data_IF_734557391307
#
_entry.id   IF_734557391307
#
_cell.length_a   1.000
_cell.length_b   1.000
_cell.length_c   1.000
_cell.angle_alpha   90.00
_cell.angle_beta   90.00
_cell.angle_gamma   90.00
#
_symmetry.space_group_name_H-M   'P 1'
#
loop_
_entity.id
_entity.type
_entity.pdbx_description
1 polymer ?
#
# COMPACT_ATOMS: atom_id res chain seq x y z
N UNK A 1 -56.08 -15.01 -57.93
CA UNK A 1 -56.69 -13.46 -57.62
C UNK A 1 -56.71 -12.87 -55.97
N UNK A 2 -56.66 -14.42 -55.26
CA UNK A 2 -56.82 -13.35 -54.31
C UNK A 2 -54.84 -12.61 -53.13
N UNK A 3 -53.82 -12.94 -53.92
CA UNK A 3 -52.53 -12.32 -53.64
C UNK A 3 -52.43 -10.96 -54.59
N UNK A 4 -53.28 -10.57 -55.59
CA UNK A 4 -52.74 -9.15 -55.84
C UNK A 4 -53.44 -8.18 -55.29
N UNK A 5 -54.77 -8.53 -54.60
CA UNK A 5 -55.61 -7.68 -53.79
C UNK A 5 -54.87 -7.70 -52.62
N UNK A 6 -54.43 -8.14 -51.37
CA UNK A 6 -53.86 -8.39 -50.76
C UNK A 6 -52.16 -7.52 -50.78
N UNK A 7 -51.83 -7.40 -51.98
CA UNK A 7 -50.54 -6.45 -52.66
C UNK A 7 -51.37 -4.70 -52.34
N UNK A 8 -52.32 -4.65 -53.26
CA UNK A 8 -53.11 -3.47 -53.32
C UNK A 8 -53.40 -3.18 -51.99
N UNK A 9 -53.98 -3.88 -51.10
CA UNK A 9 -54.48 -3.19 -49.92
C UNK A 9 -53.61 -2.78 -49.02
N UNK A 10 -52.08 -3.53 -49.23
CA UNK A 10 -50.81 -3.00 -48.59
C UNK A 10 -50.24 -1.80 -48.65
N UNK A 11 -50.43 -1.69 -50.12
CA UNK A 11 -49.93 -0.05 -51.31
C UNK A 11 -50.84 1.00 -50.65
N UNK A 12 -52.22 0.60 -50.41
CA UNK A 12 -52.56 1.90 -50.22
C UNK A 12 -52.89 2.46 -48.54
N UNK A 13 -52.29 1.56 -48.01
CA UNK A 13 -51.88 1.67 -46.32
C UNK A 13 -50.84 1.99 -45.96
N UNK A 14 -50.16 2.04 -47.03
CA UNK A 14 -48.92 2.88 -46.99
C UNK A 14 -48.90 4.21 -47.72
N UNK A 15 -49.63 4.03 -48.62
CA UNK A 15 -50.17 5.41 -49.26
C UNK A 15 -50.90 6.58 -48.88
N UNK A 16 -51.62 6.24 -47.46
CA UNK A 16 -52.76 6.78 -47.00
C UNK A 16 -51.87 7.33 -45.68
N UNK A 17 -50.60 7.21 -45.36
CA UNK A 17 -50.17 8.06 -44.35
C UNK A 17 -49.22 9.13 -44.46
N UNK A 18 -49.47 10.40 -44.64
CA UNK A 18 -48.93 11.17 -44.79
C UNK A 18 -47.62 11.49 -44.07
N UNK A 19 -47.07 12.17 -45.87
CA UNK A 19 -45.79 11.92 -45.85
C UNK A 19 -44.69 12.60 -44.41
N UNK A 20 -45.89 13.83 -44.02
CA UNK A 20 -45.43 14.93 -42.91
C UNK A 20 -45.21 14.01 -41.29
N UNK A 21 -46.45 12.92 -40.96
CA UNK A 21 -46.83 12.27 -40.26
C UNK A 21 -45.20 11.27 -39.79
N UNK A 22 -44.73 10.50 -41.14
CA UNK A 22 -43.30 9.59 -41.35
C UNK A 22 -42.09 10.90 -40.92
N UNK A 23 -42.59 11.99 -41.22
CA UNK A 23 -41.42 12.77 -41.06
C UNK A 23 -41.16 13.66 -39.31
N UNK A 24 -42.14 13.58 -38.81
CA UNK A 24 -42.47 13.64 -37.73
C UNK A 24 -42.42 12.78 -36.84
N UNK A 25 -42.46 11.51 -37.19
CA UNK A 25 -42.12 10.21 -36.49
C UNK A 25 -40.83 10.07 -35.95
N UNK A 26 -39.81 10.57 -37.11
CA UNK A 26 -38.75 10.15 -37.70
C UNK A 26 -37.46 11.52 -36.95
N UNK A 27 -38.45 12.57 -36.86
CA UNK A 27 -37.73 13.88 -36.00
C UNK A 27 -38.24 13.59 -34.72
N UNK A 28 -39.25 12.66 -33.87
CA UNK A 28 -39.47 11.93 -32.49
C UNK A 28 -38.18 10.79 -32.01
N UNK A 29 -38.06 10.31 -33.12
CA UNK A 29 -37.24 9.22 -32.79
C UNK A 29 -35.38 9.73 -32.74
N UNK A 30 -35.24 10.31 -33.88
CA UNK A 30 -33.75 11.31 -33.33
C UNK A 30 -33.93 12.45 -32.37
N UNK A 31 -34.89 12.59 -31.69
CA UNK A 31 -34.80 13.73 -30.83
C UNK A 31 -34.57 12.54 -29.47
N UNK A 32 -35.41 11.29 -29.14
CA UNK A 32 -35.24 10.52 -28.27
C UNK A 32 -33.31 10.00 -28.74
N UNK A 33 -33.10 9.80 -29.92
CA UNK A 33 -31.74 9.14 -29.82
C UNK A 33 -30.88 10.28 -29.12
N UNK A 34 -30.88 11.86 -29.76
CA UNK A 34 -30.04 12.56 -28.83
C UNK A 34 -30.13 12.69 -27.74
N UNK A 35 -31.20 12.88 -27.32
CA UNK A 35 -31.85 12.77 -25.78
C UNK A 35 -30.83 11.49 -24.63
N UNK A 36 -31.12 10.88 -25.24
CA UNK A 36 -30.69 9.03 -24.95
C UNK A 36 -28.82 9.33 -24.89
N UNK A 37 -28.12 10.20 -25.97
CA UNK A 37 -27.34 10.45 -26.16
C UNK A 37 -26.82 11.49 -25.64
N UNK A 38 -26.97 12.55 -25.26
CA UNK A 38 -26.71 13.40 -24.16
C UNK A 38 -27.20 12.89 -22.69
N UNK A 39 -28.10 12.12 -22.74
CA UNK A 39 -27.79 11.62 -21.04
C UNK A 39 -26.91 10.56 -20.94
N UNK A 40 -26.51 9.83 -21.64
CA UNK A 40 -25.37 8.64 -21.84
C UNK A 40 -24.06 9.20 -21.69
N UNK A 41 -23.48 10.78 -22.00
CA UNK A 41 -22.35 11.72 -21.50
C UNK A 41 -22.46 12.15 -20.85
N UNK A 42 -23.68 12.61 -20.79
CA UNK A 42 -23.78 13.74 -19.28
C UNK A 42 -24.02 13.03 -17.98
N UNK A 43 -24.32 11.62 -18.11
CA UNK A 43 -24.47 11.05 -16.96
C UNK A 43 -23.06 10.46 -15.97
N UNK A 44 -21.81 10.00 -16.38
CA UNK A 44 -20.89 9.62 -16.47
C UNK A 44 -20.21 11.12 -15.98
N UNK A 45 -20.24 12.19 -16.64
CA UNK A 45 -19.77 13.30 -16.16
C UNK A 45 -20.62 13.77 -14.88
N UNK A 46 -21.80 14.04 -14.86
CA UNK A 46 -22.13 14.32 -13.47
C UNK A 46 -21.93 13.48 -12.57
N UNK A 47 -21.58 12.18 -12.45
CA UNK A 47 -21.26 11.16 -11.81
C UNK A 47 -19.63 11.52 -10.84
N UNK A 48 -19.05 11.73 -11.98
CA UNK A 48 -17.82 11.29 -11.90
C UNK A 48 -17.73 13.04 -11.08
N UNK A 49 -17.76 14.07 -11.57
CA UNK A 49 -17.90 15.56 -10.73
C UNK A 49 -19.02 15.54 -9.63
N UNK A 50 -20.11 14.64 -8.87
CA UNK A 50 -20.47 14.78 -7.90
C UNK A 50 -19.37 13.51 -7.25
N UNK A 51 -18.94 12.80 -7.35
CA UNK A 51 -17.77 11.90 -6.84
C UNK A 51 -16.64 12.80 -6.18
N UNK A 52 -15.98 13.77 -7.32
CA UNK A 52 -15.31 13.98 -6.87
C UNK A 52 -15.48 15.80 -6.31
N UNK A 53 -16.66 15.89 -5.65
CA UNK A 53 -17.09 17.23 -4.91
C UNK A 53 -17.27 16.41 -3.56
N UNK A 54 -18.14 15.41 -3.38
CA UNK A 54 -18.27 14.55 -2.48
C UNK A 54 -16.65 13.93 -1.74
N UNK A 55 -16.01 13.34 -2.62
CA UNK A 55 -14.70 12.98 -2.21
C UNK A 55 -13.57 13.41 -3.05
N UNK A 56 -13.42 14.67 -2.56
CA UNK A 56 -12.05 15.23 -3.38
C UNK A 56 -10.96 13.99 -3.20
N UNK A 57 -9.98 14.19 -4.78
CA UNK A 57 -9.18 13.74 -4.70
C UNK A 57 -8.27 13.99 -3.79
N UNK A 58 -7.64 13.17 -2.58
CA UNK A 58 -7.16 13.65 -1.55
C UNK A 58 -5.43 13.99 -2.05
N UNK A 59 -5.65 15.54 -1.85
CA UNK A 59 -4.48 16.11 -2.05
C UNK A 59 -3.36 14.83 -1.22
N UNK A 60 -2.37 14.39 -1.72
CA UNK A 60 -1.27 13.98 -0.98
C UNK A 60 -0.87 15.17 0.36
N UNK A 61 -1.30 14.29 1.34
CA UNK A 61 -1.36 15.26 2.74
C UNK A 61 0.04 15.27 3.09
N UNK A 62 0.87 15.77 2.79
CA UNK A 62 2.14 16.10 3.56
C UNK A 62 1.62 15.51 4.88
N UNK A 63 2.47 14.57 5.30
CA UNK A 63 2.25 13.79 6.72
C UNK A 63 3.01 15.29 7.38
N UNK A 64 1.79 15.44 8.09
CA UNK A 64 2.97 16.81 8.92
C UNK A 64 4.02 16.07 10.18
N UNK A 65 4.69 16.54 9.60
CA UNK A 65 6.09 16.38 10.50
C UNK A 65 6.75 17.85 10.96
N UNK A 66 6.24 18.62 11.70
CA UNK A 66 7.02 19.55 12.04
C UNK A 66 7.99 19.78 13.18
N UNK A 67 8.96 20.82 13.25
CA UNK A 67 9.47 20.63 14.69
C UNK A 67 8.96 20.09 15.97
N UNK A 68 7.07 20.87 15.64
CA UNK A 68 6.55 20.45 17.46
C UNK A 68 5.40 19.49 17.08
N UNK A 69 5.57 18.71 16.10
CA UNK A 69 3.85 17.75 16.05
C UNK A 69 4.72 16.77 14.84
N UNK A 70 4.02 15.48 14.71
CA UNK A 70 4.05 14.79 14.52
C UNK A 70 2.56 14.10 13.92
N UNK A 71 1.94 13.16 12.82
CA UNK A 71 1.03 12.61 13.14
C UNK A 71 1.20 11.35 11.98
N UNK A 72 0.41 10.28 11.97
CA UNK A 72 0.63 9.01 11.12
C UNK A 72 -0.36 9.45 9.81
N UNK A 73 0.20 8.61 9.23
CA UNK A 73 -0.31 8.15 7.27
C UNK A 73 -1.98 8.81 7.40
N UNK A 74 -2.92 9.12 8.63
CA UNK A 74 -4.21 9.09 8.38
C UNK A 74 -4.42 10.22 8.36
N UNK A 75 -4.00 11.18 9.24
CA UNK A 75 -3.89 12.67 9.45
C UNK A 75 -4.67 13.23 10.94
N UNK A 76 -5.61 12.10 11.47
CA UNK A 76 -6.09 11.71 12.79
C UNK A 76 -5.46 11.46 13.79
N UNK A 77 -4.37 11.76 14.18
CA UNK A 77 -3.50 11.10 15.57
C UNK A 77 -2.70 11.90 16.10
N UNK A 78 -2.16 13.20 15.55
CA UNK A 78 -1.39 14.10 15.88
C UNK A 78 -0.91 14.53 17.26
N UNK A 79 0.48 14.11 17.40
CA UNK A 79 0.68 14.86 18.63
C UNK A 79 1.79 15.78 18.95
N UNK A 80 1.90 15.82 19.63
CA UNK A 80 3.69 16.72 19.84
C UNK A 80 4.51 15.87 20.98
N UNK A 81 6.10 15.95 20.52
CA UNK A 81 7.12 15.13 20.36
C UNK A 81 8.38 16.27 21.13
N UNK A 82 9.55 15.27 21.47
CA UNK A 82 10.60 16.23 21.60
C UNK A 82 11.98 15.94 21.03
N UNK A 83 11.33 16.23 19.38
CA UNK A 83 12.13 16.10 18.26
C UNK A 83 11.92 14.78 17.61
N UNK A 84 12.84 14.86 16.22
CA UNK A 84 12.87 13.79 15.36
C UNK A 84 14.08 13.60 14.79
N UNK A 85 14.81 12.32 14.78
CA UNK A 85 15.79 12.01 14.56
C UNK A 85 15.36 11.24 13.15
N UNK A 86 16.34 12.34 12.05
CA UNK A 86 16.04 11.57 10.67
C UNK A 86 17.28 10.51 10.52
N UNK A 87 17.29 9.14 9.91
CA UNK A 87 18.06 8.34 9.53
C UNK A 87 18.38 8.39 8.16
N UNK A 88 19.78 7.71 8.09
CA UNK A 88 20.74 8.17 6.43
C UNK A 88 20.75 6.56 6.12
N UNK A 89 20.77 6.51 4.87
CA UNK A 89 21.16 5.20 4.74
C UNK A 89 22.34 4.56 5.08
N UNK A 90 23.44 5.00 5.11
CA UNK A 90 24.56 5.06 5.77
C UNK A 90 24.36 4.22 7.15
N UNK A 91 24.95 2.99 7.51
CA UNK A 91 24.69 2.59 8.05
C UNK A 91 25.70 2.35 9.31
N UNK A 92 26.61 3.34 9.23
CA UNK A 92 27.68 3.24 10.59
C UNK A 92 27.13 4.32 10.75
N UNK A 93 27.31 6.09 10.03
CA UNK A 93 25.95 6.83 10.90
C UNK A 93 25.26 6.68 11.36
N UNK A 94 24.09 6.55 10.86
CA UNK A 94 22.99 6.01 11.43
C UNK A 94 23.41 4.61 12.66
N UNK A 95 23.83 4.14 12.97
CA UNK A 95 24.25 3.11 14.46
C UNK A 95 24.54 4.32 15.36
N UNK A 96 25.99 5.15 14.97
CA UNK A 96 26.20 6.19 15.97
C UNK A 96 25.25 7.21 16.44
N UNK A 97 24.53 7.61 15.18
CA UNK A 97 23.49 8.71 15.82
C UNK A 97 22.31 8.23 16.74
N UNK A 98 21.90 6.73 16.42
CA UNK A 98 20.86 6.35 17.39
C UNK A 98 21.65 5.97 18.92
N UNK A 99 22.64 5.23 18.82
CA UNK A 99 23.33 5.36 20.04
C UNK A 99 23.40 6.56 20.77
N UNK A 100 23.86 7.73 20.48
CA UNK A 100 23.97 8.92 20.65
C UNK A 100 22.49 9.56 21.32
N UNK A 101 21.34 9.12 20.87
CA UNK A 101 19.38 8.82 20.47
C UNK A 101 19.22 8.41 21.90
N UNK A 102 19.79 7.15 22.06
CA UNK A 102 19.25 6.38 22.99
C UNK A 102 19.96 6.69 24.35
N UNK A 103 21.54 7.27 24.72
CA UNK A 103 21.98 7.58 25.37
C UNK A 103 21.22 9.06 26.03
N UNK A 104 20.96 10.34 24.99
CA UNK A 104 20.03 11.31 25.37
C UNK A 104 19.06 10.98 25.73
N UNK A 105 18.43 10.05 25.56
CA UNK A 105 16.89 9.71 26.03
C UNK A 105 16.78 9.01 27.23
N UNK A 106 18.22 8.43 27.38
CA UNK A 106 18.12 7.68 28.87
C UNK A 106 18.62 8.47 30.05
N UNK A 107 18.96 9.65 29.70
CA UNK A 107 19.59 10.68 30.75
C UNK A 107 18.45 11.71 30.57
N UNK A 108 17.12 12.02 29.67
CA UNK A 108 16.50 13.43 29.91
C UNK A 108 14.80 12.19 29.88
N UNK A 109 15.27 11.11 30.20
CA UNK A 109 14.02 10.23 30.82
C UNK A 109 12.89 10.15 29.72
N UNK A 110 13.27 10.06 28.57
CA UNK A 110 12.15 10.18 27.26
C UNK A 110 11.57 9.01 26.64
N UNK A 111 10.96 8.59 26.00
CA UNK A 111 10.72 7.39 25.43
C UNK A 111 11.28 7.35 23.71
N UNK A 112 11.88 6.32 23.57
CA UNK A 112 12.19 6.46 21.75
C UNK A 112 11.16 5.90 21.43
N UNK A 113 10.96 6.14 19.69
CA UNK A 113 9.76 5.60 19.24
C UNK A 113 9.91 5.73 18.28
N UNK A 114 10.53 4.46 17.03
CA UNK A 114 10.90 4.27 15.46
C UNK A 114 9.49 4.44 15.01
N UNK A 115 9.58 4.88 13.72
CA UNK A 115 8.59 5.24 12.37
C UNK A 115 9.23 5.00 11.34
N UNK A 116 8.44 4.27 10.63
CA UNK A 116 8.79 4.53 8.75
C UNK A 116 7.88 4.97 8.02
N UNK A 117 6.49 4.14 8.08
CA UNK A 117 6.06 4.44 7.08
C UNK A 117 4.68 5.37 7.82
N UNK A 118 4.32 4.82 9.10
CA UNK A 118 3.69 5.54 9.83
C UNK A 118 2.03 5.51 9.28
N UNK A 119 2.27 4.08 8.83
CA UNK A 119 0.43 3.06 8.08
C UNK A 119 0.08 2.65 9.47
N UNK A 120 0.50 3.25 10.88
CA UNK A 120 -0.33 2.18 11.71
C UNK A 120 -1.58 2.90 12.10
N UNK A 121 -2.72 2.07 12.38
CA UNK A 121 -3.93 1.91 12.41
C UNK A 121 -4.13 2.97 13.92
N UNK A 122 -3.48 3.59 14.03
CA UNK A 122 -4.13 4.31 15.47
C UNK A 122 -2.15 5.14 15.86
N UNK A 123 -2.16 4.84 17.01
CA UNK A 123 -0.64 5.84 17.89
C UNK A 123 0.23 5.15 18.07
N UNK A 124 0.33 3.62 17.31
CA UNK A 124 1.53 2.70 17.34
C UNK A 124 2.89 2.73 17.52
N UNK A 125 2.55 4.17 16.47
CA UNK A 125 4.27 4.15 15.77
C UNK A 125 4.47 6.08 16.77
N UNK A 126 3.67 6.49 17.78
CA UNK A 126 3.46 7.98 17.95
C UNK A 126 3.28 7.71 19.23
N UNK A 127 3.88 8.72 20.19
CA UNK A 127 4.03 9.04 21.54
C UNK A 127 3.92 10.09 21.64
N UNK A 128 3.25 10.70 22.75
CA UNK A 128 3.26 12.19 23.18
C UNK A 128 4.91 12.43 23.91
N UNK A 129 5.46 13.62 23.70
CA UNK A 129 6.57 13.55 24.32
C UNK A 129 7.94 12.88 24.41
N UNK A 130 7.71 11.85 23.14
CA UNK A 130 9.05 11.44 22.77
C UNK A 130 9.66 11.41 21.84
N UNK A 131 10.81 10.83 21.99
CA UNK A 131 11.58 11.07 20.67
C UNK A 131 11.62 10.32 19.66
N UNK A 132 11.06 10.78 18.32
CA UNK A 132 10.95 9.78 17.76
C UNK A 132 12.19 9.74 16.51
N UNK A 133 12.68 8.50 15.82
CA UNK A 133 13.19 8.05 14.82
C UNK A 133 12.64 7.57 13.56
N UNK A 134 13.16 8.77 12.60
CA UNK A 134 12.40 8.44 11.39
C UNK A 134 13.59 7.42 10.22
N UNK A 135 13.03 6.43 10.21
CA UNK A 135 13.70 5.33 9.53
C UNK A 135 13.73 5.57 7.99
N UNK A 136 12.90 6.81 7.59
CA UNK A 136 12.61 6.95 5.89
C UNK A 136 13.86 6.89 4.96
N UNK A 137 14.80 7.44 5.68
CA UNK A 137 16.14 7.55 4.81
C UNK A 137 16.69 6.62 5.07
N UNK A 138 16.52 5.76 5.73
CA UNK A 138 17.48 4.66 6.08
C UNK A 138 17.01 3.41 5.18
N UNK A 139 17.02 3.42 3.43
CA UNK A 139 16.41 2.63 2.73
C UNK A 139 16.82 1.75 1.62
N UNK A 140 18.33 1.48 2.39
CA UNK A 140 19.57 0.89 1.11
C UNK A 140 19.18 -0.81 0.71
N UNK A 141 18.85 -1.26 -0.61
CA UNK A 141 18.63 -2.10 -0.81
C UNK A 141 19.68 -2.88 -1.61
N UNK A 142 20.42 -4.16 -0.72
CA UNK A 142 21.29 -4.72 -1.72
C UNK A 142 21.21 -6.31 -1.71
N UNK A 143 21.63 -7.65 -2.54
CA UNK A 143 21.43 -8.22 -3.11
C UNK A 143 22.47 -9.22 -2.09
N UNK A 144 22.62 -9.76 -0.70
CA UNK A 144 23.95 -11.17 -0.35
C UNK A 144 23.26 -11.73 -0.52
N UNK A 145 24.11 -13.15 -1.59
CA UNK A 145 23.54 -14.03 -2.35
C UNK A 145 22.06 -13.83 -2.77
N UNK A 146 21.51 -14.96 -1.98
CA UNK A 146 20.10 -15.36 -2.75
C UNK A 146 19.14 -14.34 -1.94
N UNK A 147 19.83 -13.54 -0.68
CA UNK A 147 18.61 -12.92 -0.09
C UNK A 147 18.79 -11.48 -0.33
N UNK A 148 17.82 -10.93 -0.10
CA UNK A 148 17.55 -9.48 -0.03
C UNK A 148 17.62 -8.92 1.38
N UNK A 149 18.71 -8.16 1.29
CA UNK A 149 18.88 -7.42 2.75
C UNK A 149 18.27 -6.33 2.74
N UNK A 150 17.56 -5.63 3.25
CA UNK A 150 17.13 -4.50 3.45
C UNK A 150 16.92 -3.12 5.00
N UNK A 151 16.81 -2.50 4.31
CA UNK A 151 16.97 -1.47 5.61
C UNK A 151 15.61 -1.27 6.08
N UNK A 152 15.21 -1.52 7.31
CA UNK A 152 13.93 -1.00 7.86
C UNK A 152 13.15 0.28 7.11
N UNK A 153 13.52 1.20 7.30
CA UNK A 153 13.21 2.49 6.09
C UNK A 153 12.43 1.87 5.07
N UNK A 154 13.19 1.39 4.38
CA UNK A 154 12.58 0.77 2.59
C UNK A 154 11.65 0.53 2.54
N UNK A 155 10.61 1.01 1.39
CA UNK A 155 9.44 0.37 1.35
C UNK A 155 9.26 -0.37 0.51
N UNK A 156 8.25 -1.52 0.45
CA UNK A 156 7.75 -2.72 -0.48
C UNK A 156 7.91 -2.17 -1.52
N UNK A 157 7.46 -0.93 -2.13
CA UNK A 157 7.25 -0.39 -3.93
C UNK A 157 8.70 -0.57 -4.03
N UNK A 158 9.84 0.07 -3.41
CA UNK A 158 10.99 0.29 -3.91
C UNK A 158 11.81 -1.07 -3.92
N UNK A 159 11.28 -1.97 -2.84
CA UNK A 159 11.97 -3.54 -2.92
C UNK A 159 10.94 -4.42 -4.06
N UNK A 160 10.06 -4.01 -4.67
CA UNK A 160 9.17 -4.93 -5.78
C UNK A 160 10.26 -4.52 -6.95
N UNK A 161 10.54 -3.01 -7.31
CA UNK A 161 11.35 -2.57 -7.86
C UNK A 161 12.67 -3.10 -8.52
N UNK A 162 13.29 -3.44 -7.00
CA UNK A 162 14.40 -3.53 -7.25
C UNK A 162 14.80 -5.12 -7.47
N UNK A 163 13.60 -5.99 -6.66
CA UNK A 163 13.59 -7.28 -7.19
C UNK A 163 13.02 -7.80 -9.11
N UNK A 164 12.52 -6.79 -9.32
CA UNK A 164 11.68 -7.52 -10.91
C UNK A 164 12.69 -6.93 -11.15
N UNK A 165 13.99 -6.50 -11.80
CA UNK A 165 15.02 -6.26 -12.44
C UNK A 165 15.77 -7.64 -12.25
N UNK A 166 15.72 -8.02 -11.38
CA UNK A 166 16.37 -9.64 -11.41
C UNK A 166 15.46 -10.64 -11.88
N UNK A 167 14.34 -10.48 -11.64
CA UNK A 167 13.43 -11.69 -12.17
C UNK A 167 13.10 -12.18 -11.10
N UNK A 168 12.89 -11.56 -9.93
CA UNK A 168 12.57 -11.91 -8.25
C UNK A 168 11.15 -10.54 -8.24
N UNK A 169 10.59 -11.20 -6.69
CA UNK A 169 9.81 -10.56 -6.46
C UNK A 169 9.62 -11.29 -5.17
N UNK A 170 8.87 -10.68 -3.97
CA UNK A 170 8.49 -10.59 -2.85
C UNK A 170 7.64 -11.80 -2.51
N UNK A 171 7.79 -12.75 -1.73
CA UNK A 171 7.03 -13.73 -1.59
C UNK A 171 5.72 -13.16 -0.34
N UNK A 172 5.49 -12.72 0.85
CA UNK A 172 4.47 -12.24 1.60
C UNK A 172 5.12 -10.28 1.92
N UNK A 173 3.62 -9.86 1.69
CA UNK A 173 3.49 -8.58 1.68
C UNK A 173 2.29 -7.72 2.14
N UNK A 174 1.88 -6.82 2.96
CA UNK A 174 -0.02 -6.32 2.68
C UNK A 174 -0.23 -6.36 0.99
N UNK A 175 -1.27 -5.74 1.11
CA UNK A 175 -2.31 -5.57 -0.11
C UNK A 175 -1.39 -4.38 -0.46
N UNK A 176 -1.39 -3.14 0.31
CA UNK A 176 -0.60 -2.18 -0.21
C UNK A 176 1.52 -2.64 -0.15
N UNK A 177 2.07 -1.54 -1.38
CA UNK A 177 3.04 -1.59 -1.17
C UNK A 177 3.39 -0.14 -0.48
N UNK A 178 3.51 0.04 0.38
CA UNK A 178 3.84 2.16 0.91
C UNK A 178 4.37 1.84 2.32
N UNK A 179 4.04 0.20 2.63
CA UNK A 179 4.62 -0.15 4.12
C UNK A 179 6.21 -0.01 4.34
N UNK A 180 6.64 0.30 5.13
CA UNK A 180 7.93 0.02 5.43
C UNK A 180 8.45 -1.28 6.09
N UNK A 181 9.69 -1.63 5.77
CA UNK A 181 10.30 -3.20 5.75
C UNK A 181 10.32 -3.17 7.37
N UNK A 182 10.60 -2.33 8.13
CA UNK A 182 10.83 -2.39 10.33
C UNK A 182 9.52 -2.39 10.44
N UNK A 183 8.21 -0.92 10.12
CA UNK A 183 7.34 -1.56 10.37
C UNK A 183 6.35 -2.57 10.17
N UNK A 184 6.71 -3.25 8.95
CA UNK A 184 5.87 -4.39 8.47
C UNK A 184 6.37 -6.00 9.56
N UNK A 185 7.74 -5.85 9.67
CA UNK A 185 8.05 -6.48 10.58
C UNK A 185 7.83 -7.08 12.03
N UNK A 186 8.04 -5.95 12.49
CA UNK A 186 7.27 -5.04 13.99
C UNK A 186 6.01 -5.66 13.70
N UNK A 187 4.95 -5.73 12.92
CA UNK A 187 3.86 -6.15 13.21
C UNK A 187 3.31 -7.32 12.38
N UNK A 188 4.91 -8.24 12.13
CA UNK A 188 4.44 -9.47 11.57
C UNK A 188 3.16 -9.65 10.33
N UNK A 189 3.36 -9.10 9.47
CA UNK A 189 2.19 -8.41 8.54
C UNK A 189 1.84 -9.44 7.61
N UNK A 190 0.49 -9.72 7.63
CA UNK A 190 0.41 -10.93 6.43
C UNK A 190 -0.33 -10.40 5.32
N UNK A 191 0.02 -11.23 3.99
CA UNK A 191 -0.38 -11.08 3.05
C UNK A 191 -2.15 -11.70 1.99
N UNK A 192 -2.70 -11.37 1.54
CA UNK A 192 -3.49 -12.02 0.87
C UNK A 192 -3.58 -13.35 0.23
N UNK A 193 -2.08 -14.56 0.26
CA UNK A 193 -1.73 -15.43 -0.62
C UNK A 193 -2.49 -16.81 0.47
N UNK A 194 -3.25 -17.51 0.30
CA UNK A 194 -3.86 -18.63 0.89
C UNK A 194 -2.83 -19.17 1.30
N UNK A 195 -3.14 -20.08 2.32
CA UNK A 195 -2.05 -20.88 3.12
C UNK A 195 -0.69 -20.39 3.10
N UNK A 196 -0.47 -19.00 3.28
CA UNK A 196 0.61 -18.66 3.52
C UNK A 196 1.02 -17.96 5.03
N UNK A 197 1.76 -18.19 5.61
CA UNK A 197 2.57 -17.84 7.21
C UNK A 197 2.34 -16.15 6.96
N UNK A 198 2.52 -15.45 7.69
CA UNK A 198 3.00 -13.56 7.72
C UNK A 198 4.90 -13.69 7.10
N UNK A 199 4.79 -12.15 7.12
CA UNK A 199 5.63 -11.93 6.74
C UNK A 199 7.26 -12.31 7.45
N UNK A 200 7.42 -12.92 8.83
CA UNK A 200 7.73 -13.28 8.98
C UNK A 200 8.79 -14.95 8.93
N UNK A 201 8.01 -15.42 7.96
CA UNK A 201 8.30 -16.36 7.45
C UNK A 201 9.24 -16.32 6.69
N UNK A 202 9.63 -15.31 5.80
CA UNK A 202 10.53 -14.96 4.76
C UNK A 202 11.73 -14.47 5.38
N UNK A 203 11.35 -14.04 6.50
CA UNK A 203 13.27 -12.98 7.22
C UNK A 203 14.00 -14.59 7.13
N UNK A 204 15.37 -14.82 7.40
CA UNK A 204 16.26 -15.38 7.77
C UNK A 204 17.12 -14.55 8.68
N UNK A 205 17.50 -13.44 8.91
CA UNK A 205 17.43 -12.82 10.09
C UNK A 205 17.80 -11.64 9.61
N UNK A 206 17.62 -10.83 11.05
CA UNK A 206 17.93 -9.67 10.89
C UNK A 206 18.79 -8.44 12.24
N UNK A 207 19.11 -7.72 12.34
CA UNK A 207 19.38 -6.83 13.30
C UNK A 207 19.00 -5.88 14.19
N UNK A 208 18.95 -5.84 15.40
CA UNK A 208 17.97 -5.46 16.85
C UNK A 208 19.31 -4.74 16.97
N UNK A 209 18.81 -3.56 16.83
CA UNK A 209 19.11 -2.48 18.58
C UNK A 209 18.18 -2.48 19.45
N UNK A 210 18.79 -2.81 20.69
CA UNK A 210 18.59 -2.96 21.67
C UNK A 210 18.86 -1.57 22.59
N UNK A 211 17.49 -1.24 23.62
CA UNK A 211 17.73 0.01 24.42
C UNK A 211 18.75 0.44 25.06
N UNK A 212 20.11 -0.52 25.68
CA UNK A 212 21.35 -0.58 25.80
C UNK A 212 22.68 -0.07 24.49
N UNK A 213 22.06 0.70 23.43
CA UNK A 213 22.42 0.54 22.60
C UNK A 213 23.47 -0.71 21.61
N UNK A 214 23.20 -1.99 22.18
CA UNK A 214 24.48 -2.89 22.00
C UNK A 214 23.45 -3.33 20.47
N UNK A 215 24.13 -4.27 19.28
CA UNK A 215 23.34 -4.75 18.69
C UNK A 215 23.30 -6.22 18.31
N UNK A 216 22.15 -7.16 18.24
CA UNK A 216 22.21 -8.54 17.94
C UNK A 216 22.14 -8.60 16.79
N UNK A 217 22.63 -9.55 16.16
CA UNK A 217 22.06 -10.70 14.92
C UNK A 217 21.31 -11.63 15.42
N UNK A 218 19.91 -11.39 14.66
CA UNK A 218 19.16 -12.49 15.68
C UNK A 218 18.33 -13.34 13.76
N UNK A 219 18.45 -14.52 14.65
CA UNK A 219 18.33 -15.42 13.34
C UNK A 219 17.35 -16.81 14.06
N UNK A 220 16.84 -17.84 13.02
CA UNK A 220 16.34 -19.39 13.72
C UNK A 220 17.55 -19.77 14.40
N UNK A 221 18.80 -19.79 14.18
CA UNK A 221 19.56 -20.36 14.93
C UNK A 221 20.43 -19.47 16.05
N UNK A 222 20.35 -18.02 16.17
CA UNK A 222 21.27 -17.46 16.94
C UNK A 222 20.22 -16.33 17.38
N UNK A 223 20.28 -16.21 19.13
CA UNK A 223 19.43 -15.42 19.42
C UNK A 223 18.11 -15.72 19.63
N UNK A 224 17.67 -16.90 19.27
CA UNK A 224 16.17 -17.82 18.69
C UNK A 224 15.07 -16.70 19.61
N UNK A 225 15.14 -16.55 20.66
CA UNK A 225 14.57 -15.51 21.29
C UNK A 225 13.99 -14.52 20.94
N UNK A 226 14.56 -13.77 20.86
CA UNK A 226 14.53 -12.36 20.24
C UNK A 226 14.18 -12.63 19.15
N UNK A 227 14.66 -13.28 17.88
CA UNK A 227 14.02 -13.47 16.31
C UNK A 227 12.49 -13.64 16.49
N UNK A 228 12.01 -14.58 17.49
CA UNK A 228 10.55 -14.93 17.67
C UNK A 228 9.64 -13.73 18.32
N UNK A 229 10.40 -13.40 19.53
CA UNK A 229 9.42 -12.45 20.35
C UNK A 229 9.52 -10.67 19.14
N UNK A 230 10.80 -10.12 18.34
CA UNK A 230 10.94 -8.95 18.12
C UNK A 230 9.79 -9.31 16.32
N UNK A 231 9.53 -9.80 15.94
CA UNK A 231 8.78 -10.23 14.85
C UNK A 231 7.31 -10.49 15.14
N UNK A 232 6.74 -9.19 15.36
CA UNK A 232 5.14 -9.37 15.36
C UNK A 232 5.36 -8.35 16.97
N UNK A 233 6.79 -7.88 17.67
CA UNK A 233 7.05 -7.33 18.73
C UNK A 233 6.02 -5.96 18.99
N UNK A 234 5.97 -5.42 18.34
CA UNK A 234 5.31 -4.11 17.89
C UNK A 234 6.99 -2.66 18.49
N UNK A 235 8.13 -3.26 18.13
CA UNK A 235 9.41 -2.18 18.41
C UNK A 235 9.56 -2.44 19.63
N UNK A 236 8.60 -3.05 20.68
CA UNK A 236 9.37 -3.02 21.96
C UNK A 236 9.88 -3.39 22.32
N UNK A 237 11.20 -4.91 21.88
CA UNK A 237 12.17 -5.54 22.27
C UNK A 237 12.97 -4.41 21.71
N UNK A 238 13.30 -3.20 20.41
CA UNK A 238 14.17 -2.93 19.96
C UNK A 238 13.90 -2.21 18.33
N UNK A 239 15.23 -1.17 18.05
CA UNK A 239 14.89 -1.07 16.26
C UNK A 239 15.36 -1.48 15.47
N UNK A 240 14.43 -2.31 14.75
CA UNK A 240 15.37 -3.21 13.80
C UNK A 240 15.85 -2.32 12.62
N UNK A 241 17.15 -2.52 12.28
CA UNK A 241 18.13 -2.06 11.72
C UNK A 241 17.63 -2.65 10.14
N UNK A 242 18.26 -4.03 9.65
CA UNK A 242 18.11 -4.49 8.65
C UNK A 242 17.66 -5.77 8.59
N UNK A 243 17.16 -6.38 7.60
CA UNK A 243 16.80 -7.35 7.45
C UNK A 243 16.80 -8.30 6.44
N UNK A 244 17.25 -10.00 5.97
CA UNK A 244 17.41 -10.24 4.97
C UNK A 244 16.47 -11.25 5.01
N UNK A 245 15.64 -11.32 3.93
CA UNK A 245 14.40 -12.06 3.47
C UNK A 245 14.55 -12.78 2.32
N UNK A 246 13.99 -13.61 2.15
CA UNK A 246 13.95 -14.60 0.93
C UNK A 246 13.04 -14.21 0.20
N UNK A 247 13.58 -13.11 -1.40
CA UNK A 247 12.86 -13.07 -2.59
C UNK A 247 12.57 -14.34 -2.70
N UNK A 248 11.15 -14.62 -3.75
CA UNK A 248 10.46 -15.52 -4.44
C UNK A 248 10.81 -15.36 -6.40
N UNK A 249 10.81 -16.52 -7.13
CA UNK A 249 10.72 -15.57 -8.23
C UNK A 249 9.59 -15.13 -8.95
N UNK A 250 9.71 -14.10 -9.94
CA UNK A 250 8.78 -13.31 -10.48
C UNK A 250 8.41 -13.96 -11.66
N UNK A 251 7.65 -15.44 -11.35
CA UNK A 251 6.59 -16.23 -12.05
C UNK A 251 5.03 -15.81 -12.63
N UNK A 252 4.61 -16.06 -14.09
CA UNK A 252 3.06 -15.56 -14.38
C UNK A 252 2.42 -16.59 -13.94
N UNK A 253 1.37 -16.26 -13.03
CA UNK A 253 0.26 -17.18 -12.71
C UNK A 253 -0.51 -18.56 -13.50
N UNK A 254 -0.45 -19.05 -13.97
CA UNK A 254 -1.03 -20.21 -14.37
C UNK A 254 -2.59 -20.78 -13.79
N UNK A 255 -3.35 -20.95 -14.65
CA UNK A 255 -5.05 -21.55 -14.28
C UNK A 255 -4.75 -22.36 -14.74
N UNK A 256 -5.20 -23.58 -14.05
CA UNK A 256 -6.02 -24.74 -14.38
C UNK A 256 -7.35 -24.97 -13.92
N UNK A 257 -7.82 -25.69 -14.71
CA UNK A 257 -9.51 -26.06 -14.15
C UNK A 257 -9.80 -27.73 -14.37
N UNK A 258 -9.98 -27.90 -13.34
CA UNK A 258 -10.53 -29.29 -12.60
C UNK A 258 -11.99 -29.76 -12.84
N UNK A 259 -12.42 -30.98 -13.09
CA UNK A 259 -14.16 -30.84 -12.89
C UNK A 259 -14.32 -31.68 -11.34
N UNK A 260 -14.57 -31.35 -10.33
CA UNK A 260 -14.70 -32.06 -9.02
C UNK A 260 -15.55 -32.70 -9.32
N UNK A 261 -15.13 -34.73 -9.52
CA UNK A 261 -16.45 -35.61 -9.14
C UNK A 261 -16.95 -35.68 -7.96
N UNK A 262 -18.34 -35.34 -7.82
CA UNK A 262 -19.49 -35.30 -7.07
C UNK A 262 -19.10 -36.79 -5.97
#
# INVERSE_FOLDING_TARGET
RKAGMACRKLRQALEGVPMKSRLKERRTWIALALAGAVCWFVYPVMRVSVFLAIDPAGNNSEILLTEERADDASGLNAISHKGIVQLTSDLAETEKLLRETLERARVEKLSVVPFGARHSMGKQALREGAVHVDTSGFDHLEMDGELLRAQAGARWSKVISFLAERGLTVEVMQSNNDFSIGGTLSVNAHGWQPDRPPVASTVEKFRLMLPDGSIRECSRAEETKLFRHALGGYGLFGIILDAWIRPAPNEILRSKHVIMSA
#
